data_IF_133447384363
#
_entry.id   IF_133447384363
#
_cell.length_a   1.000
_cell.length_b   1.000
_cell.length_c   1.000
_cell.angle_alpha   90.00
_cell.angle_beta   90.00
_cell.angle_gamma   90.00
#
_symmetry.space_group_name_H-M   'P 1'
#
loop_
_entity.id
_entity.type
_entity.pdbx_description
1 polymer ?
#
# COMPACT_ATOMS: atom_id res chain seq x y z
N UNK A 1 -18.07 -21.97 6.85
CA UNK A 1 -16.63 -22.03 5.87
C UNK A 1 -16.37 -20.62 5.61
N UNK A 2 -15.53 -20.28 6.08
CA UNK A 2 -14.88 -18.77 5.91
C UNK A 2 -14.07 -18.52 4.37
N UNK A 3 -14.46 -17.61 3.61
CA UNK A 3 -13.94 -17.19 2.36
C UNK A 3 -13.40 -15.67 2.44
N UNK A 4 -12.23 -15.60 1.58
CA UNK A 4 -12.03 -14.50 1.55
C UNK A 4 -12.59 -13.41 0.38
N UNK A 5 -13.08 -12.37 0.52
CA UNK A 5 -14.10 -11.83 -0.61
C UNK A 5 -12.99 -10.68 -0.84
N UNK A 6 -12.08 -10.06 -0.97
CA UNK A 6 -11.44 -8.94 -1.61
C UNK A 6 -10.25 -9.21 -1.07
N UNK A 7 -9.04 -8.98 -1.75
CA UNK A 7 -7.17 -8.97 -1.37
C UNK A 7 -6.73 -7.27 -1.39
N UNK A 8 -6.56 -6.51 -0.82
CA UNK A 8 -5.70 -5.64 -1.20
C UNK A 8 -3.91 -5.33 -0.33
N UNK A 9 -3.67 -4.62 -1.52
CA UNK A 9 -1.96 -4.31 -0.88
C UNK A 9 -1.76 -2.76 -0.87
N UNK A 10 -1.33 -2.34 0.06
CA UNK A 10 -0.88 -0.61 -0.37
C UNK A 10 0.36 -0.52 0.00
N UNK A 11 1.32 -0.14 -1.11
CA UNK A 11 2.43 -0.35 -1.65
C UNK A 11 3.30 0.89 -0.51
N UNK A 12 2.75 2.00 -0.97
CA UNK A 12 2.85 3.01 -0.10
C UNK A 12 1.54 2.95 1.74
N UNK A 13 2.55 3.48 2.51
CA UNK A 13 1.67 3.45 3.55
C UNK A 13 0.82 5.39 3.52
N UNK A 14 -0.38 4.88 3.83
CA UNK A 14 -1.32 6.19 3.83
C UNK A 14 -1.83 6.40 2.60
N UNK A 15 -1.13 5.87 1.58
CA UNK A 15 -2.02 6.50 0.09
C UNK A 15 -3.31 5.14 -0.46
N UNK A 16 -3.74 5.42 -1.16
CA UNK A 16 -4.71 4.07 -2.09
C UNK A 16 -4.14 3.30 -2.04
N UNK A 17 -4.84 1.78 -1.51
CA UNK A 17 -4.96 0.53 -1.98
C UNK A 17 -5.15 -0.07 -3.48
N UNK A 18 -4.39 -1.50 -3.88
CA UNK A 18 -4.35 -1.89 -5.37
C UNK A 18 -5.44 -3.70 -4.47
N UNK A 19 -6.32 -3.26 -5.28
CA UNK A 19 -7.45 -4.55 -5.35
C UNK A 19 -6.48 -5.74 -5.78
N UNK A 20 -5.92 -6.95 -5.56
CA UNK A 20 -5.59 -8.08 -6.21
C UNK A 20 -6.46 -9.05 -6.14
N UNK A 21 -6.00 -10.41 -7.04
CA UNK A 21 -6.85 -11.31 -7.25
C UNK A 21 -5.79 -12.59 -6.61
N UNK A 22 -4.92 -11.93 -5.71
CA UNK A 22 -3.76 -13.36 -5.44
C UNK A 22 -2.74 -12.34 -4.94
N UNK A 23 -2.18 -12.74 -3.83
CA UNK A 23 -0.81 -12.17 -2.91
C UNK A 23 0.18 -13.40 -2.25
N UNK A 24 1.46 -12.97 -2.51
CA UNK A 24 2.75 -14.07 -2.25
C UNK A 24 2.56 -13.74 -0.98
N UNK A 25 2.59 -14.53 0.25
CA UNK A 25 2.83 -14.00 1.66
C UNK A 25 4.10 -14.32 1.80
N UNK A 26 4.79 -13.86 2.89
CA UNK A 26 6.26 -13.64 3.00
C UNK A 26 6.26 -13.70 4.47
N UNK A 27 7.26 -13.69 4.86
CA UNK A 27 7.58 -13.38 6.50
C UNK A 27 7.50 -11.96 7.14
N UNK A 28 7.26 -11.03 6.07
CA UNK A 28 6.58 -9.89 6.61
C UNK A 28 5.12 -9.26 6.11
N UNK A 29 4.39 -10.03 5.53
CA UNK A 29 3.03 -9.71 5.41
C UNK A 29 2.95 -10.11 3.85
N UNK A 30 2.09 -9.65 3.55
CA UNK A 30 1.65 -9.91 1.56
C UNK A 30 3.15 -9.27 0.96
N UNK A 31 3.62 -9.32 -0.40
CA UNK A 31 4.56 -8.97 -0.90
C UNK A 31 3.97 -7.55 -1.04
N UNK A 32 5.21 -7.01 -1.35
CA UNK A 32 4.71 -5.39 -1.64
C UNK A 32 3.80 -4.37 -0.90
N UNK A 33 3.24 -5.07 0.08
CA UNK A 33 2.52 -4.17 1.28
C UNK A 33 3.05 -3.82 2.12
N UNK A 34 2.91 -1.95 2.63
CA UNK A 34 3.41 -1.09 3.19
C UNK A 34 4.94 -1.55 3.28
N UNK A 35 5.64 -1.13 1.90
CA UNK A 35 7.21 -1.34 1.82
C UNK A 35 7.98 -0.26 1.63
N UNK A 36 6.87 1.09 1.20
CA UNK A 36 7.52 2.69 0.97
C UNK A 36 6.73 3.45 2.27
N UNK A 37 7.00 4.85 2.62
CA UNK A 37 6.66 5.64 2.94
C UNK A 37 7.16 7.42 2.60
N UNK A 38 6.14 7.74 2.26
CA UNK A 38 6.53 9.27 1.87
C UNK A 38 7.13 10.14 3.00
N UNK A 39 8.16 11.12 2.94
CA UNK A 39 8.77 11.77 4.25
C UNK A 39 9.09 13.27 3.23
N UNK A 40 9.25 14.12 4.49
CA UNK A 40 9.07 15.46 3.99
C UNK A 40 10.91 15.86 3.44
N UNK A 41 11.23 16.99 3.58
CA UNK A 41 12.70 17.32 3.11
C UNK A 41 13.72 17.17 4.46
N UNK A 42 13.05 17.06 6.01
CA UNK A 42 13.23 16.96 6.90
C UNK A 42 13.06 15.46 7.50
N UNK A 43 12.97 14.45 6.65
CA UNK A 43 12.33 13.18 7.12
C UNK A 43 11.73 12.68 7.66
N UNK A 44 10.41 13.83 8.05
CA UNK A 44 9.08 13.40 8.84
C UNK A 44 8.60 12.79 8.24
N UNK A 45 7.60 11.85 8.51
CA UNK A 45 7.03 10.86 8.03
C UNK A 45 5.58 11.39 7.41
N UNK A 46 4.98 11.40 6.16
CA UNK A 46 3.17 12.13 5.78
C UNK A 46 2.32 10.83 6.28
N UNK A 47 1.65 11.59 6.83
CA UNK A 47 0.13 10.08 6.82
C UNK A 47 -0.97 10.52 6.50
N UNK A 48 -1.84 9.98 6.47
CA UNK A 48 -3.03 10.36 5.83
C UNK A 48 -4.17 11.04 7.43
N UNK A 49 -3.52 11.10 8.70
CA UNK A 49 -4.15 11.47 9.60
C UNK A 49 -4.11 13.33 9.99
N UNK A 50 -2.57 13.39 9.71
CA UNK A 50 -2.66 14.79 9.06
C UNK A 50 -2.64 15.38 7.53
N UNK A 51 -2.50 14.80 6.41
CA UNK A 51 -3.02 15.18 5.43
C UNK A 51 -3.91 13.57 4.96
N UNK A 52 -5.64 14.42 5.05
CA UNK A 52 -6.71 12.99 4.50
C UNK A 52 -6.61 13.38 3.12
N UNK A 53 -5.64 13.91 1.78
CA UNK A 53 -5.92 13.70 1.03
C UNK A 53 -4.74 13.03 -0.06
N UNK A 54 -4.00 12.46 1.32
CA UNK A 54 -3.56 10.90 0.79
C UNK A 54 -4.23 9.99 0.06
N UNK A 55 -5.02 9.87 0.64
CA UNK A 55 -6.20 8.87 0.17
C UNK A 55 -6.94 8.94 -1.35
N UNK A 56 -6.30 9.97 -2.18
CA UNK A 56 -6.73 9.92 -3.34
C UNK A 56 -5.77 9.80 -4.42
N UNK A 57 -4.43 9.59 -3.90
CA UNK A 57 -3.01 8.83 -4.50
C UNK A 57 -3.44 7.71 -4.71
N UNK A 58 -3.20 7.04 -6.12
CA UNK A 58 -3.28 5.85 -6.28
C UNK A 58 -2.11 5.41 -6.65
N UNK A 59 -2.02 4.05 -6.20
CA UNK A 59 -0.57 3.26 -6.87
C UNK A 59 -0.50 2.31 -7.83
N UNK A 60 0.29 2.10 -8.51
CA UNK A 60 0.17 1.18 -9.15
C UNK A 60 1.87 -0.17 -9.62
N UNK A 61 1.68 -1.14 -9.50
CA UNK A 61 3.24 -1.72 -9.86
C UNK A 61 3.13 -2.48 -11.03
N UNK A 62 3.85 -1.74 -11.75
CA UNK A 62 4.40 -1.91 -13.03
C UNK A 62 5.58 -2.70 -13.35
N UNK A 63 5.88 -3.67 -13.67
CA UNK A 63 6.75 -4.49 -14.16
C UNK A 63 6.88 -5.12 -16.24
N UNK A 64 8.27 -4.51 -16.15
CA UNK A 64 8.49 -4.94 -17.56
C UNK A 64 8.70 -6.02 -17.53
N UNK A 65 8.41 -6.93 -18.76
CA UNK A 65 8.63 -8.32 -18.50
C UNK A 65 9.95 -9.25 -18.24
#
# INVERSE_FOLDING_TARGET
MYTISQLFIYPVKSLGGIEVTQAHLTDRGLQYDRRWMLVDNNNHFLTQREYPVMCLLQTAIEGNK
#
